data_IF_147349416464
#
_entry.id   IF_147349416464
#
_cell.length_a   1.000
_cell.length_b   1.000
_cell.length_c   1.000
_cell.angle_alpha   90.00
_cell.angle_beta   90.00
_cell.angle_gamma   90.00
#
_symmetry.space_group_name_H-M   'P 1'
#
loop_
_entity.id
_entity.type
_entity.pdbx_description
1 polymer ?
#
# COMPACT_ATOMS: atom_id res chain seq x y z
N UNK A 1 -38.15 -29.81 -18.51
CA UNK A 1 -37.07 -30.50 -18.17
C UNK A 1 -35.67 -30.48 -19.22
N UNK A 2 -34.96 -29.54 -18.65
CA UNK A 2 -33.53 -28.98 -19.23
C UNK A 2 -32.94 -28.38 -17.91
N UNK A 3 -31.21 -29.21 -17.64
CA UNK A 3 -30.54 -28.64 -16.85
C UNK A 3 -30.10 -27.12 -16.92
N UNK A 4 -29.81 -26.40 -15.83
CA UNK A 4 -29.55 -24.91 -15.28
C UNK A 4 -28.22 -25.25 -15.78
N UNK A 5 -28.08 -23.79 -16.43
CA UNK A 5 -26.09 -23.62 -16.22
C UNK A 5 -25.41 -23.09 -15.12
N UNK A 6 -24.40 -23.91 -14.68
CA UNK A 6 -23.50 -23.67 -13.43
C UNK A 6 -22.35 -23.58 -14.74
N UNK A 7 -21.57 -22.46 -14.58
CA UNK A 7 -20.48 -22.36 -15.13
C UNK A 7 -20.00 -21.19 -15.09
N UNK A 8 -20.08 -19.83 -14.77
CA UNK A 8 -20.12 -18.89 -14.99
C UNK A 8 -18.58 -18.14 -13.62
N UNK A 9 -19.22 -18.83 -12.65
CA UNK A 9 -18.12 -18.23 -11.42
C UNK A 9 -16.84 -18.81 -11.65
N UNK A 10 -17.16 -20.36 -11.63
CA UNK A 10 -14.95 -20.99 -11.92
C UNK A 10 -14.12 -20.12 -12.62
N UNK A 11 -14.51 -19.55 -13.88
CA UNK A 11 -13.65 -18.71 -14.57
C UNK A 11 -13.27 -17.73 -14.50
N UNK A 12 -13.69 -16.46 -13.57
CA UNK A 12 -13.38 -15.50 -12.88
C UNK A 12 -12.79 -15.90 -12.02
N UNK A 13 -12.90 -16.64 -10.85
CA UNK A 13 -12.28 -17.14 -9.64
C UNK A 13 -10.57 -17.41 -10.49
N UNK A 14 -10.76 -18.48 -11.74
CA UNK A 14 -9.58 -18.95 -12.28
C UNK A 14 -8.88 -17.80 -12.64
N UNK A 15 -8.86 -16.83 -13.56
CA UNK A 15 -8.86 -15.67 -14.18
C UNK A 15 -8.10 -15.26 -13.37
N UNK A 16 -8.83 -14.46 -12.15
CA UNK A 16 -8.42 -13.88 -10.65
C UNK A 16 -7.12 -14.79 -10.39
N UNK A 17 -7.10 -15.82 -9.93
CA UNK A 17 -5.49 -16.23 -9.75
C UNK A 17 -4.59 -16.77 -10.64
N UNK A 18 -4.83 -16.42 -11.80
CA UNK A 18 -3.74 -16.51 -12.84
C UNK A 18 -3.37 -14.95 -13.23
N UNK A 19 -4.04 -13.90 -12.53
CA UNK A 19 -3.72 -12.22 -12.76
C UNK A 19 -3.19 -12.40 -11.43
N UNK A 20 -3.23 -12.55 -10.67
CA UNK A 20 -2.53 -12.72 -9.06
C UNK A 20 -0.83 -13.07 -9.47
N UNK A 21 -0.81 -14.69 -9.96
CA UNK A 21 0.13 -15.05 -10.83
C UNK A 21 0.82 -14.56 -11.77
N UNK A 22 0.62 -13.64 -12.33
CA UNK A 22 1.20 -12.63 -13.36
C UNK A 22 1.76 -11.36 -13.08
N UNK A 23 0.77 -11.12 -11.96
CA UNK A 23 1.28 -9.98 -11.04
C UNK A 23 2.92 -10.06 -9.98
N UNK A 24 2.44 -11.80 -9.97
CA UNK A 24 3.94 -11.83 -8.82
C UNK A 24 5.21 -12.49 -9.92
N UNK A 25 5.03 -12.07 -11.11
CA UNK A 25 6.24 -12.46 -11.93
C UNK A 25 6.51 -11.49 -12.69
N UNK A 26 5.82 -10.32 -12.55
CA UNK A 26 6.76 -8.80 -13.09
C UNK A 26 8.46 -8.74 -12.39
N UNK A 27 9.24 -9.13 -12.83
CA UNK A 27 10.21 -8.99 -12.52
C UNK A 27 10.67 -7.56 -13.03
N UNK A 28 10.73 -6.79 -12.04
CA UNK A 28 12.01 -5.39 -12.03
C UNK A 28 13.24 -5.97 -12.82
N UNK A 29 13.62 -6.17 -13.26
CA UNK A 29 15.49 -6.18 -14.19
C UNK A 29 15.86 -5.31 -13.28
N UNK A 30 16.85 -5.86 -12.40
CA UNK A 30 17.95 -5.00 -11.74
C UNK A 30 18.39 -5.47 -9.88
N UNK A 31 19.30 -6.73 -9.99
CA UNK A 31 19.41 -7.19 -9.06
C UNK A 31 19.49 -6.55 -7.74
N UNK A 32 18.58 -6.65 -7.01
CA UNK A 32 18.11 -6.03 -5.20
C UNK A 32 17.63 -7.42 -4.74
N UNK A 33 17.56 -7.67 -3.54
CA UNK A 33 16.65 -9.04 -2.91
C UNK A 33 15.36 -8.67 -3.22
N UNK A 34 15.19 -9.89 -4.04
CA UNK A 34 13.70 -10.21 -4.25
C UNK A 34 12.88 -10.00 -2.97
N UNK A 35 11.91 -8.67 -2.65
CA UNK A 35 11.01 -8.06 -2.17
C UNK A 35 10.10 -9.26 -2.56
N UNK A 36 9.56 -9.92 -1.42
CA UNK A 36 7.89 -10.53 -1.18
C UNK A 36 6.82 -9.73 -2.19
N UNK A 37 6.56 -10.74 -3.06
CA UNK A 37 5.56 -9.99 -3.89
C UNK A 37 4.20 -9.60 -2.93
N UNK A 38 4.23 -8.51 -3.99
CA UNK A 38 2.68 -7.67 -3.09
C UNK A 38 1.46 -8.27 -2.94
N UNK A 39 1.04 -9.50 -3.33
CA UNK A 39 0.34 -10.41 -3.02
C UNK A 39 0.39 -10.90 -1.38
N UNK A 40 1.70 -11.19 -0.85
CA UNK A 40 1.95 -12.21 0.35
C UNK A 40 1.49 -10.94 1.92
N UNK A 41 1.64 -8.99 1.20
CA UNK A 41 1.74 -8.39 2.12
C UNK A 41 0.35 -8.84 3.29
N UNK A 42 0.08 -8.50 4.15
CA UNK A 42 -0.66 -8.27 5.11
C UNK A 42 -1.56 -7.06 4.67
N UNK A 43 -3.24 -7.69 5.36
CA UNK A 43 -3.91 -6.06 4.97
C UNK A 43 -3.33 -5.24 5.85
N UNK A 44 -3.74 -3.62 5.16
CA UNK A 44 -3.20 -2.96 5.91
C UNK A 44 -4.27 -2.29 7.58
N UNK A 45 -5.29 -3.32 7.68
CA UNK A 45 -5.81 -3.16 8.32
C UNK A 45 -5.67 -3.81 10.16
N UNK A 46 -4.61 -3.09 11.05
CA UNK A 46 -4.34 -3.81 12.42
C UNK A 46 -5.68 -3.02 13.38
N UNK A 47 -5.30 -3.91 14.55
CA UNK A 47 -5.92 -3.67 15.20
C UNK A 47 -6.14 -1.74 15.49
N UNK A 48 -7.30 -1.34 15.95
CA UNK A 48 -7.74 0.08 15.94
C UNK A 48 -6.49 0.67 17.41
N UNK A 49 -6.08 1.78 17.60
CA UNK A 49 -5.45 2.31 19.05
C UNK A 49 -5.76 3.63 19.11
N UNK A 50 -6.20 3.85 20.29
CA UNK A 50 -6.63 4.86 20.87
C UNK A 50 -5.55 6.02 21.15
N UNK A 51 -5.30 7.26 21.30
CA UNK A 51 -4.27 8.03 21.25
C UNK A 51 -3.01 8.01 22.34
N UNK A 52 -3.15 7.41 23.31
CA UNK A 52 -2.16 6.94 24.20
C UNK A 52 -1.81 5.59 23.41
N UNK A 53 -2.19 4.83 22.90
CA UNK A 53 -1.44 3.67 22.53
C UNK A 53 -0.91 3.90 21.39
N UNK A 54 -1.30 4.64 20.37
CA UNK A 54 -0.60 5.21 19.42
C UNK A 54 0.81 6.15 19.61
N UNK A 55 0.76 6.59 20.76
CA UNK A 55 1.85 7.47 21.18
C UNK A 55 2.71 6.18 21.98
N UNK A 56 2.84 5.39 22.83
CA UNK A 56 3.44 3.97 22.92
C UNK A 56 3.77 3.17 21.75
N UNK A 57 3.11 3.26 20.73
CA UNK A 57 3.38 2.45 19.93
C UNK A 57 4.61 3.42 18.96
N UNK A 58 4.33 4.77 19.02
CA UNK A 58 5.48 5.72 18.27
C UNK A 58 6.83 5.75 19.11
N UNK A 59 6.92 5.12 20.25
CA UNK A 59 7.85 4.70 20.72
C UNK A 59 8.94 3.62 20.69
N UNK A 60 7.98 2.41 20.61
CA UNK A 60 8.18 1.37 20.24
C UNK A 60 8.46 0.93 19.01
N UNK A 61 7.88 1.69 17.46
CA UNK A 61 8.30 1.86 16.93
C UNK A 61 9.71 2.28 16.05
N UNK A 62 10.05 3.49 17.16
CA UNK A 62 11.06 3.97 16.83
C UNK A 62 12.25 3.14 17.60
N UNK A 63 12.10 2.69 18.52
CA UNK A 63 13.07 1.66 19.23
C UNK A 63 13.21 0.41 18.21
N UNK A 64 12.48 -0.05 17.57
CA UNK A 64 12.72 -1.36 16.40
C UNK A 64 13.27 -0.97 15.09
N UNK A 65 12.90 0.48 14.98
CA UNK A 65 13.86 0.92 13.48
C UNK A 65 15.16 0.82 13.41
N UNK A 66 16.09 0.41 12.19
CA UNK A 66 16.96 0.18 11.98
C UNK A 66 17.48 1.27 10.60
N UNK A 67 18.21 2.16 10.23
CA UNK A 67 18.11 2.84 9.52
C UNK A 67 18.91 1.89 8.25
N UNK A 68 19.64 1.86 7.25
CA UNK A 68 20.20 1.49 6.22
C UNK A 68 21.41 2.21 6.05
N UNK A 69 22.44 2.06 6.43
CA UNK A 69 23.44 3.03 5.91
C UNK A 69 23.66 3.32 4.45
N UNK A 70 23.91 4.70 4.14
CA UNK A 70 23.50 5.13 2.78
C UNK A 70 22.94 5.55 2.18
N UNK A 71 22.71 5.19 0.67
CA UNK A 71 21.75 5.24 -0.65
C UNK A 71 20.71 4.41 -0.77
N UNK A 72 19.27 4.36 -0.51
CA UNK A 72 18.92 3.56 -1.47
C UNK A 72 18.15 3.65 -2.83
N UNK A 73 17.83 2.75 -3.82
CA UNK A 73 16.74 2.99 -4.86
C UNK A 73 15.89 3.61 -4.16
N UNK A 74 15.23 5.05 -5.26
CA UNK A 74 13.67 5.38 -5.11
C UNK A 74 13.10 3.97 -5.78
N UNK A 75 12.10 3.96 -4.72
CA UNK A 75 10.97 2.86 -4.58
C UNK A 75 9.47 2.74 -4.51
N UNK A 76 9.53 4.14 -4.32
CA UNK A 76 8.35 4.53 -3.76
C UNK A 76 7.39 4.96 -4.96
N UNK A 77 7.74 5.63 -5.82
CA UNK A 77 7.22 5.71 -7.56
C UNK A 77 7.04 4.49 -8.29
N UNK A 78 8.15 3.90 -8.30
CA UNK A 78 8.06 2.27 -8.72
C UNK A 78 6.64 1.43 -8.19
N UNK A 79 6.82 1.54 -6.92
CA UNK A 79 5.47 1.02 -6.24
C UNK A 79 4.59 1.57 -6.57
N UNK A 80 4.15 2.90 -6.39
CA UNK A 80 3.01 3.55 -6.67
C UNK A 80 2.34 3.06 -8.60
N UNK A 81 3.73 3.03 -9.31
CA UNK A 81 3.15 2.80 -10.59
C UNK A 81 2.39 1.20 -10.99
N UNK A 82 3.33 0.35 -9.94
CA UNK A 82 3.33 -0.94 -10.02
C UNK A 82 1.38 -0.97 -9.43
N UNK A 83 1.39 -0.21 -7.86
CA UNK A 83 -0.24 -0.10 -7.34
C UNK A 83 -1.40 0.16 -8.10
N UNK A 84 -0.63 1.95 -9.10
CA UNK A 84 -2.24 1.56 -9.73
C UNK A 84 -2.35 0.78 -11.34
N UNK A 85 -1.44 -0.24 -11.77
CA UNK A 85 -1.47 -0.53 -12.74
C UNK A 85 -2.38 -2.04 -12.15
N UNK A 86 -2.37 -2.44 -10.85
CA UNK A 86 -3.72 -3.39 -10.71
C UNK A 86 -4.34 -2.69 -10.23
N UNK A 87 -4.77 -1.18 -9.81
CA UNK A 87 -6.59 -0.85 -9.69
C UNK A 87 -6.46 -0.23 -11.11
N UNK A 88 -6.01 -0.34 -12.26
CA UNK A 88 -6.67 -0.21 -13.41
C UNK A 88 -7.23 -1.50 -13.87
N UNK A 89 -6.29 -2.22 -14.02
CA UNK A 89 -6.78 -3.61 -14.29
C UNK A 89 -8.02 -4.28 -13.76
N UNK A 90 -7.92 -3.68 -12.46
CA UNK A 90 -9.33 -4.59 -11.28
C UNK A 90 -10.28 -3.62 -12.05
N UNK A 91 -10.87 -2.43 -11.89
CA UNK A 91 -11.62 -1.51 -12.32
C UNK A 91 -12.14 -1.90 -13.93
N UNK A 92 -11.06 -2.62 -14.75
CA UNK A 92 -11.49 -3.16 -16.52
C UNK A 92 -11.73 -4.22 -16.53
N UNK A 93 -11.26 -5.58 -15.31
CA UNK A 93 -12.62 -6.58 -15.14
C UNK A 93 -13.80 -6.29 -14.31
N UNK A 94 -14.08 -5.19 -13.50
CA UNK A 94 -15.20 -5.21 -12.65
C UNK A 94 -16.24 -4.29 -13.81
N UNK A 95 -15.55 -3.70 -14.64
CA UNK A 95 -16.39 -2.76 -15.62
C UNK A 95 -17.20 -4.29 -17.03
N UNK A 96 -16.06 -5.14 -17.62
CA UNK A 96 -16.40 -5.70 -18.19
C UNK A 96 -17.32 -7.01 -17.27
N UNK A 97 -17.58 -7.41 -16.12
CA UNK A 97 -18.29 -7.90 -15.41
C UNK A 97 -19.54 -7.39 -15.15
N UNK A 98 -19.80 -6.35 -15.08
CA UNK A 98 -20.98 -5.47 -15.09
C UNK A 98 -21.54 -5.15 -16.38
N UNK A 99 -20.86 -5.49 -17.40
CA UNK A 99 -21.62 -4.91 -18.86
C UNK A 99 -21.68 -6.10 -19.50
N UNK A 100 -21.27 -7.53 -18.77
CA UNK A 100 -21.97 -8.81 -19.12
C UNK A 100 -22.86 -9.26 -17.68
N UNK A 101 -24.07 -8.06 -17.28
CA UNK A 101 -24.44 -8.88 -16.24
C UNK A 101 -24.24 -9.48 -15.61
N UNK A 102 -22.88 -9.69 -15.19
CA UNK A 102 -22.42 -10.20 -13.88
C UNK A 102 -22.69 -9.42 -12.21
N UNK A 103 -22.86 -10.40 -11.86
CA UNK A 103 -23.44 -9.75 -10.05
C UNK A 103 -21.44 -9.66 -9.97
N UNK A 104 -21.54 -8.20 -8.91
CA UNK A 104 -20.37 -7.79 -8.88
C UNK A 104 -20.84 -8.02 -7.46
N UNK A 105 -19.60 -7.98 -6.23
CA UNK A 105 -19.55 -7.47 -5.23
C UNK A 105 -19.93 -5.93 -3.96
N UNK A 106 -19.92 -5.41 -3.23
CA UNK A 106 -20.48 -4.31 -2.90
C UNK A 106 -18.84 -3.36 -3.27
N UNK A 107 -18.05 -3.93 -2.51
CA UNK A 107 -16.74 -3.61 -2.61
C UNK A 107 -16.28 -3.20 -4.01
N UNK A 108 -16.45 -3.64 -4.99
CA UNK A 108 -15.98 -3.74 -6.76
C UNK A 108 -17.16 -2.67 -7.05
N UNK A 109 -18.23 -2.90 -6.68
CA UNK A 109 -19.24 -1.69 -6.86
C UNK A 109 -18.82 -0.13 -6.53
N UNK A 110 -18.23 -0.03 -5.22
CA UNK A 110 -17.38 1.08 -4.34
C UNK A 110 -16.54 1.49 -5.64
N UNK A 111 -15.85 0.58 -6.00
CA UNK A 111 -14.25 0.82 -6.72
C UNK A 111 -14.68 1.72 -8.12
N UNK A 112 -15.67 1.17 -8.43
CA UNK A 112 -15.93 1.57 -9.89
C UNK A 112 -16.67 2.61 -9.80
N UNK A 113 -17.50 3.21 -9.19
CA UNK A 113 -18.06 4.60 -8.86
C UNK A 113 -17.11 5.66 -8.21
N UNK A 114 -16.22 5.18 -7.53
CA UNK A 114 -15.22 6.21 -6.94
C UNK A 114 -13.27 6.54 -7.70
N UNK A 115 -13.63 5.33 -8.58
CA UNK A 115 -12.43 4.90 -8.79
C UNK A 115 -11.58 6.24 -9.37
N UNK A 116 -12.21 7.55 -10.08
CA UNK A 116 -11.56 8.72 -10.10
C UNK A 116 -11.13 9.74 -8.61
N UNK A 117 -11.31 9.09 -7.65
CA UNK A 117 -10.74 9.82 -6.42
C UNK A 117 -9.49 9.38 -6.60
N UNK A 118 -9.55 7.79 -6.35
CA UNK A 118 -7.96 7.14 -6.69
C UNK A 118 -7.14 7.72 -7.68
N UNK A 119 -7.43 8.27 -8.73
CA UNK A 119 -6.55 8.90 -9.41
C UNK A 119 -6.42 10.13 -9.72
N UNK A 120 -7.14 11.17 -8.86
CA UNK A 120 -6.56 11.98 -7.85
C UNK A 120 -5.55 12.23 -6.96
N UNK A 121 -6.18 10.59 -6.33
CA UNK A 121 -4.70 10.94 -5.02
C UNK A 121 -3.72 10.08 -5.88
N UNK A 122 -3.78 9.49 -6.96
CA UNK A 122 -2.13 9.11 -7.46
C UNK A 122 -1.85 10.05 -7.91
N UNK A 123 -2.69 11.16 -9.03
CA UNK A 123 -2.07 12.60 -9.31
C UNK A 123 -1.17 13.28 -8.71
N UNK A 124 -1.91 13.49 -6.70
CA UNK A 124 -1.71 14.19 -6.11
C UNK A 124 -0.47 13.65 -5.52
N UNK A 125 -0.15 12.49 -5.20
CA UNK A 125 0.70 11.73 -4.58
C UNK A 125 2.21 11.81 -5.76
N UNK A 126 2.02 11.50 -7.20
CA UNK A 126 3.23 11.71 -8.11
C UNK A 126 3.66 13.55 -8.37
N UNK A 127 2.86 14.12 -8.13
CA UNK A 127 3.02 16.03 -7.99
C UNK A 127 4.38 15.99 -6.82
N UNK A 128 3.81 15.21 -5.30
CA UNK A 128 4.48 15.45 -4.42
C UNK A 128 5.45 15.03 -3.68
N UNK A 129 5.81 13.69 -4.90
CA UNK A 129 6.82 13.01 -4.85
C UNK A 129 7.88 13.03 -6.21
N UNK A 130 8.98 14.15 -6.01
CA UNK A 130 9.68 14.10 -6.97
C UNK A 130 10.70 12.89 -7.15
N UNK A 131 11.00 12.81 -8.66
CA UNK A 131 11.70 11.38 -8.11
C UNK A 131 12.99 11.52 -7.94
N UNK A 132 13.56 10.66 -7.48
CA UNK A 132 15.08 10.78 -6.50
C UNK A 132 14.55 11.24 -5.19
N UNK A 133 13.74 12.22 -4.81
CA UNK A 133 13.36 13.27 -3.58
C UNK A 133 14.00 11.25 -2.21
N UNK A 134 12.96 10.58 -2.60
CA UNK A 134 13.16 9.04 -1.54
C UNK A 134 14.38 8.48 -1.57
N UNK A 135 15.83 8.60 -2.16
CA UNK A 135 16.80 8.48 -2.00
C UNK A 135 17.69 9.13 -0.84
N UNK A 136 16.78 10.73 -0.49
CA UNK A 136 17.74 11.55 0.51
C UNK A 136 17.55 11.05 1.32
N UNK A 137 16.29 10.40 1.79
CA UNK A 137 15.17 9.76 2.95
C UNK A 137 16.16 8.92 3.58
N UNK A 138 16.24 8.98 4.77
CA UNK A 138 16.75 7.63 5.84
C UNK A 138 15.76 5.99 5.60
N UNK A 139 16.10 5.43 4.98
CA UNK A 139 15.47 4.18 4.84
C UNK A 139 16.03 3.33 5.62
N UNK A 140 15.19 2.24 6.09
CA UNK A 140 15.31 0.79 6.80
C UNK A 140 15.72 -0.06 6.29
N UNK A 141 16.54 -0.92 7.27
CA UNK A 141 17.11 -1.80 6.94
C UNK A 141 16.50 -3.08 6.94
N UNK A 142 15.42 -3.43 7.87
CA UNK A 142 14.67 -4.42 8.11
C UNK A 142 13.12 -4.02 8.76
N UNK A 143 12.31 -5.47 8.14
CA UNK A 143 11.38 -5.40 8.45
C UNK A 143 9.92 -5.36 7.10
N UNK A 144 8.85 -4.86 7.61
CA UNK A 144 7.76 -5.26 6.33
C UNK A 144 8.43 -4.07 5.50
N UNK A 145 8.99 -2.67 5.89
CA UNK A 145 9.25 -2.02 5.30
C UNK A 145 10.94 -1.68 4.79
N UNK A 146 11.42 -2.40 4.43
CA UNK A 146 12.89 -2.39 4.71
C UNK A 146 13.32 -1.98 2.78
N UNK A 147 14.37 -1.24 2.68
CA UNK A 147 14.52 -0.48 1.67
C UNK A 147 13.44 0.68 1.20
N UNK A 148 12.65 1.11 1.85
CA UNK A 148 11.60 2.11 1.81
C UNK A 148 12.03 3.00 2.85
N UNK A 149 11.78 4.66 2.18
CA UNK A 149 11.90 5.50 3.84
C UNK A 149 11.49 5.72 4.72
N UNK A 150 11.64 5.70 6.17
CA UNK A 150 11.12 5.21 7.66
C UNK A 150 10.05 6.11 7.71
N UNK A 151 9.70 7.12 6.89
CA UNK A 151 8.66 8.11 7.20
C UNK A 151 7.24 7.17 6.21
N UNK A 152 7.55 6.18 5.17
CA UNK A 152 6.86 5.53 4.58
C UNK A 152 6.39 4.49 5.77
N UNK A 153 7.20 4.16 6.41
CA UNK A 153 7.07 2.97 7.38
C UNK A 153 5.89 3.66 8.63
N UNK A 154 6.41 5.35 9.23
CA UNK A 154 5.35 6.03 9.83
C UNK A 154 3.80 6.07 9.08
N UNK A 155 3.62 6.37 8.29
CA UNK A 155 2.47 6.48 7.46
C UNK A 155 1.78 5.77 7.46
N UNK A 156 2.38 4.23 7.33
CA UNK A 156 1.55 2.94 7.55
C UNK A 156 0.84 2.66 8.39
N UNK A 157 1.84 2.92 9.38
CA UNK A 157 1.66 2.44 10.81
C UNK A 157 -0.23 3.64 11.12
N UNK A 158 -0.08 4.58 11.14
CA UNK A 158 -0.71 5.55 11.17
C UNK A 158 -2.14 5.13 10.68
N UNK A 159 -2.08 4.93 9.43
CA UNK A 159 -3.20 4.62 8.32
C UNK A 159 -3.88 2.71 9.01
N UNK A 160 -2.76 2.19 9.42
CA UNK A 160 -3.45 0.69 9.73
C UNK A 160 -3.82 1.09 10.77
N UNK A 161 -3.70 1.68 11.74
CA UNK A 161 -4.16 1.48 13.39
C UNK A 161 -4.91 3.01 13.39
N UNK A 162 -5.29 3.75 12.72
CA UNK A 162 -6.61 4.77 12.72
C UNK A 162 -7.78 4.51 11.70
N UNK A 163 -7.87 3.29 11.50
CA UNK A 163 -9.22 2.65 10.24
C UNK A 163 -8.95 3.90 8.90
N UNK A 164 -7.89 4.17 8.33
CA UNK A 164 -7.53 5.51 7.16
C UNK A 164 -7.82 6.53 7.34
N UNK A 165 -8.19 6.98 8.44
CA UNK A 165 -8.72 8.25 9.00
C UNK A 165 -7.05 8.91 9.56
N UNK A 166 -6.66 9.90 9.42
CA UNK A 166 -5.38 10.75 10.01
C UNK A 166 -5.64 12.07 10.57
N UNK A 167 -6.02 11.74 11.30
CA UNK A 167 -6.36 12.88 12.81
C UNK A 167 -4.98 13.98 12.70
N UNK A 168 -4.97 14.97 12.57
CA UNK A 168 -3.34 15.76 12.49
C UNK A 168 -3.45 15.97 14.07
N UNK A 169 -4.19 15.29 14.90
CA UNK A 169 -3.38 15.55 16.35
C UNK A 169 -2.92 14.26 16.85
N UNK A 170 -3.54 13.14 16.59
CA UNK A 170 -3.06 11.54 16.64
C UNK A 170 -1.73 11.70 15.71
N UNK A 171 -1.87 12.39 14.30
CA UNK A 171 -0.55 12.44 13.44
C UNK A 171 0.64 13.11 14.32
N UNK A 172 0.76 13.94 14.88
CA UNK A 172 1.00 15.09 15.75
C UNK A 172 1.94 14.10 17.01
N UNK A 173 0.89 13.65 18.13
CA UNK A 173 1.15 13.14 18.66
C UNK A 173 1.98 12.09 18.65
N UNK A 174 2.17 11.00 17.53
CA UNK A 174 2.60 9.79 17.21
C UNK A 174 4.01 10.39 16.44
N UNK A 175 4.11 11.42 16.01
CA UNK A 175 5.61 11.37 15.59
C UNK A 175 6.11 12.09 16.77
N UNK A 176 5.68 12.97 17.81
CA UNK A 176 6.02 13.69 18.74
C UNK A 176 6.86 12.60 19.69
N UNK A 177 6.13 11.13 19.40
CA UNK A 177 6.35 9.86 20.84
C UNK A 177 7.64 9.43 20.22
N UNK A 178 7.17 9.30 18.59
CA UNK A 178 8.88 8.28 17.82
C UNK A 178 9.73 9.34 18.22
N UNK A 179 9.62 10.62 18.03
CA UNK A 179 10.89 11.70 17.85
C UNK A 179 11.40 11.28 19.38
N UNK A 180 10.50 10.93 20.27
CA UNK A 180 11.90 11.23 21.90
C UNK A 180 12.49 10.07 21.90
N UNK A 181 12.56 9.47 20.58
CA UNK A 181 13.72 8.01 20.45
C UNK A 181 14.47 7.93 19.42
N UNK A 182 13.98 8.79 18.35
CA UNK A 182 14.91 8.71 17.07
C UNK A 182 14.34 9.97 16.22
N UNK A 183 15.54 10.51 16.05
CA UNK A 183 14.82 12.22 15.82
C UNK A 183 14.74 12.02 14.22
N UNK A 184 13.42 12.50 13.61
CA UNK A 184 13.84 12.88 11.90
C UNK A 184 14.51 13.86 11.67
N UNK A 185 14.85 13.43 10.84
CA UNK A 185 16.00 14.92 9.60
C UNK A 185 14.61 15.52 9.06
N UNK A 186 14.85 17.05 9.07
CA UNK A 186 14.65 17.91 8.22
C UNK A 186 14.07 17.14 6.20
N UNK A 187 12.83 17.22 6.26
CA UNK A 187 12.36 16.70 5.09
C UNK A 187 11.69 15.41 5.41
N UNK A 188 12.04 14.90 6.45
CA UNK A 188 11.02 13.60 6.71
C UNK A 188 9.68 14.13 7.37
#
# INVERSE_FOLDING_TARGET
MGPAGKSGGSNLFRHWRQLTARLARVRVGGGVAAGKPFADEPPLRAELFSIDQMRQHGVRLASAHRLTPGRVPDQLLSRLAANERVLVETRNLLATAVAAKHRIEPAGEWLLDNFYLIEEQIRTARRHLPKGYSRELPSLAEGASAGLPRVYGIALETISHGDGRVDPGGLSGFVAAYQTVAALRLGE
#
